data_IF_213643669086
#
_entry.id   IF_213643669086
#
_cell.length_a   1.000
_cell.length_b   1.000
_cell.length_c   1.000
_cell.angle_alpha   90.00
_cell.angle_beta   90.00
_cell.angle_gamma   90.00
#
_symmetry.space_group_name_H-M   'P 1'
#
loop_
_entity.id
_entity.type
_entity.pdbx_description
1 polymer ?
#
# COMPACT_ATOMS: atom_id res chain seq x y z
N UNK A 1 -17.34 -10.48 -6.75
CA UNK A 1 -17.98 -9.42 -5.78
C UNK A 1 -16.54 -8.76 -5.34
N UNK A 2 -16.59 -7.24 -5.13
CA UNK A 2 -15.11 -6.83 -4.36
C UNK A 2 -15.13 -6.99 -3.54
N UNK A 3 -14.18 -6.47 -2.46
CA UNK A 3 -14.08 -6.67 -1.31
C UNK A 3 -13.36 -7.82 -0.55
N UNK A 4 -12.53 -7.61 0.73
CA UNK A 4 -12.18 -8.46 1.17
C UNK A 4 -12.87 -10.11 2.27
N UNK A 5 -13.21 -10.51 2.38
CA UNK A 5 -14.46 -11.79 2.97
C UNK A 5 -13.82 -12.38 3.82
N UNK A 6 -12.84 -11.78 4.64
CA UNK A 6 -12.32 -12.41 5.70
C UNK A 6 -11.83 -11.30 6.80
N UNK A 7 -11.55 -11.69 8.28
CA UNK A 7 -11.02 -10.68 9.24
C UNK A 7 -9.56 -10.65 9.19
N UNK A 8 -9.09 -9.71 8.78
CA UNK A 8 -7.66 -9.28 8.34
C UNK A 8 -7.04 -9.00 9.94
N UNK A 9 -5.43 -9.22 10.11
CA UNK A 9 -4.78 -8.32 11.41
C UNK A 9 -3.62 -8.19 10.56
N UNK A 10 -3.30 -6.79 11.25
CA UNK A 10 -2.12 -6.10 11.31
C UNK A 10 -1.03 -6.48 11.24
N UNK A 11 0.11 -6.71 10.39
CA UNK A 11 1.44 -7.52 10.42
C UNK A 11 1.91 -6.81 11.62
N UNK A 12 2.41 -7.27 12.69
CA UNK A 12 3.16 -7.47 13.71
C UNK A 12 4.35 -6.13 13.02
N UNK A 13 5.15 -6.18 12.27
CA UNK A 13 6.14 -5.18 12.21
C UNK A 13 5.97 -4.08 11.55
N UNK A 14 5.61 -3.70 12.22
CA UNK A 14 4.89 -1.74 12.62
C UNK A 14 5.78 -1.28 11.48
N UNK A 15 6.98 -1.51 10.65
CA UNK A 15 8.02 -0.86 10.27
C UNK A 15 7.40 -1.07 8.57
N UNK A 16 6.68 -1.86 8.40
CA UNK A 16 5.48 -2.19 7.18
C UNK A 16 4.83 -0.93 6.86
N UNK A 17 4.14 -0.48 7.90
CA UNK A 17 3.12 0.74 7.90
C UNK A 17 3.88 1.95 7.76
N UNK A 18 4.94 2.25 8.96
CA UNK A 18 5.46 3.18 8.94
C UNK A 18 6.51 4.04 7.69
N UNK A 19 7.05 3.05 6.72
CA UNK A 19 7.69 3.29 5.66
C UNK A 19 6.33 4.20 4.94
N UNK A 20 5.32 3.92 5.08
CA UNK A 20 4.34 4.66 4.21
C UNK A 20 3.58 5.87 5.01
N UNK A 21 4.06 6.04 5.88
CA UNK A 21 3.57 7.14 7.12
C UNK A 21 4.51 8.36 7.04
N UNK A 22 4.18 9.86 6.52
CA UNK A 22 5.38 10.84 6.31
C UNK A 22 5.61 10.85 7.81
N UNK A 23 6.69 11.68 7.93
CA UNK A 23 7.96 11.78 8.98
C UNK A 23 8.26 10.62 9.82
N UNK A 24 8.10 8.97 9.66
CA UNK A 24 8.50 8.21 9.83
C UNK A 24 10.01 8.44 9.81
N UNK A 25 10.99 7.90 10.83
CA UNK A 25 12.21 7.05 10.41
C UNK A 25 12.35 6.20 8.91
N UNK A 26 11.58 5.61 8.63
CA UNK A 26 11.49 5.12 7.85
C UNK A 26 11.46 5.17 6.45
N UNK A 27 11.06 6.67 6.28
CA UNK A 27 10.36 6.65 5.44
C UNK A 27 12.12 7.63 4.93
N UNK A 28 12.95 8.36 6.06
CA UNK A 28 13.57 9.14 6.28
C UNK A 28 14.97 8.17 5.35
N UNK A 29 14.84 6.76 6.67
CA UNK A 29 15.60 6.04 5.72
C UNK A 29 15.45 5.74 4.14
N UNK A 30 14.40 5.64 3.60
CA UNK A 30 13.94 5.39 2.53
C UNK A 30 14.40 6.48 1.18
N UNK A 31 14.23 8.05 1.94
CA UNK A 31 14.73 9.04 1.02
C UNK A 31 16.04 9.10 0.82
N UNK A 32 16.70 8.40 1.80
CA UNK A 32 18.54 8.45 1.90
C UNK A 32 19.08 7.21 0.99
N UNK A 33 18.03 6.22 1.12
CA UNK A 33 19.09 5.28 0.37
C UNK A 33 18.36 4.96 -1.10
N UNK A 34 17.15 5.49 -1.53
CA UNK A 34 16.48 5.19 -2.57
C UNK A 34 15.97 6.54 -3.16
N UNK A 35 16.25 7.49 -2.94
CA UNK A 35 15.49 8.84 -3.52
C UNK A 35 14.17 9.11 -3.27
N UNK A 36 13.51 8.43 -2.84
CA UNK A 36 12.19 8.51 -2.81
C UNK A 36 11.36 7.34 -2.07
N UNK A 37 10.27 7.56 -1.60
CA UNK A 37 9.23 7.29 -0.75
C UNK A 37 7.59 7.41 -1.10
N UNK A 38 6.71 6.29 -0.78
CA UNK A 38 5.45 6.32 -1.36
C UNK A 38 4.93 6.72 0.07
N UNK A 39 4.46 7.87 0.13
CA UNK A 39 3.74 8.29 1.28
C UNK A 39 2.51 8.08 1.52
N UNK A 40 1.39 7.94 2.50
CA UNK A 40 0.32 8.12 2.77
C UNK A 40 -0.38 9.50 3.15
N UNK A 41 -1.15 10.58 3.14
CA UNK A 41 -1.44 12.10 3.41
C UNK A 41 -0.89 12.06 4.90
N UNK A 42 -1.51 11.04 6.45
CA UNK A 42 -1.59 10.89 7.15
C UNK A 42 -1.64 9.30 7.37
N UNK A 43 -1.74 9.52 9.16
CA UNK A 43 -2.58 8.42 9.26
C UNK A 43 -3.75 7.79 9.31
N UNK A 44 -4.35 9.15 9.65
CA UNK A 44 -5.97 8.96 9.05
C UNK A 44 -6.50 8.75 7.56
N UNK A 45 -6.13 9.00 7.01
CA UNK A 45 -6.07 8.71 5.26
C UNK A 45 -5.53 7.39 4.98
N UNK A 46 -4.51 6.99 5.76
CA UNK A 46 -4.21 5.05 5.68
C UNK A 46 -5.67 3.92 6.22
N UNK A 47 -6.04 4.97 7.04
CA UNK A 47 -7.06 4.23 8.10
C UNK A 47 -8.16 4.01 7.25
N UNK A 48 -8.77 5.17 6.50
CA UNK A 48 -9.68 5.43 5.40
C UNK A 48 -9.56 4.18 4.16
N UNK A 49 -8.32 4.05 3.71
CA UNK A 49 -7.54 3.15 2.68
C UNK A 49 -8.05 2.05 2.86
N UNK A 50 -7.17 2.09 4.18
CA UNK A 50 -7.32 0.41 4.72
C UNK A 50 -8.56 -0.37 4.39
N UNK A 51 -9.79 0.50 5.57
CA UNK A 51 -10.73 0.09 5.22
C UNK A 51 -12.00 -0.11 3.96
N UNK A 52 -11.76 0.90 2.96
CA UNK A 52 -12.14 0.89 1.55
C UNK A 52 -11.85 -0.26 0.74
N UNK A 53 -10.48 -0.46 0.97
CA UNK A 53 -10.22 -1.66 0.46
C UNK A 53 -10.79 -3.00 1.28
N UNK A 54 -10.54 -2.85 2.26
CA UNK A 54 -11.48 -4.19 2.68
C UNK A 54 -12.92 -4.73 2.26
N UNK A 55 -13.51 -2.93 2.22
CA UNK A 55 -15.29 -3.16 1.75
C UNK A 55 -15.44 -3.32 0.05
N UNK A 56 -14.23 -3.00 -0.42
CA UNK A 56 -14.49 -2.75 -1.93
C UNK A 56 -13.20 -3.04 -2.81
N UNK A 57 -12.22 -3.96 -2.15
CA UNK A 57 -11.23 -3.78 -2.78
C UNK A 57 -11.54 -4.94 -4.30
N UNK A 58 -10.68 -4.92 -5.27
CA UNK A 58 -10.58 -5.88 -5.95
C UNK A 58 -8.86 -6.44 -5.85
N UNK A 59 -9.16 -8.10 -6.41
CA UNK A 59 -7.83 -8.96 -6.53
C UNK A 59 -7.14 -8.45 -7.39
N UNK A 60 -5.97 -8.34 -7.55
CA UNK A 60 -5.18 -7.85 -8.38
C UNK A 60 -3.94 -8.46 -8.38
N UNK A 61 -3.43 -8.68 -9.67
CA UNK A 61 -1.84 -8.68 -10.17
C UNK A 61 -2.33 -10.26 -10.62
N UNK A 62 -1.55 -11.61 -10.81
CA UNK A 62 -2.18 -12.73 -11.42
C UNK A 62 -2.56 -13.68 -10.22
N UNK A 63 -2.45 -14.52 -9.91
CA UNK A 63 -1.98 -15.44 -9.38
C UNK A 63 -0.85 -15.98 -9.67
N UNK A 64 -0.29 -15.58 -9.26
CA UNK A 64 1.39 -16.49 -9.69
C UNK A 64 1.85 -17.20 -8.03
N UNK A 65 1.87 -18.49 -8.04
CA UNK A 65 2.40 -19.07 -6.71
C UNK A 65 3.71 -19.09 -6.24
N UNK A 66 4.62 -17.97 -7.03
CA UNK A 66 6.06 -17.49 -7.07
C UNK A 66 5.40 -16.10 -5.82
N UNK A 67 4.13 -15.27 -6.18
CA UNK A 67 3.76 -14.31 -5.14
C UNK A 67 3.89 -14.30 -3.55
N UNK A 68 4.60 -14.08 -3.18
CA UNK A 68 4.04 -14.46 -1.79
C UNK A 68 2.72 -13.72 -1.07
N UNK A 69 2.29 -12.79 -1.52
CA UNK A 69 1.12 -12.08 -1.24
C UNK A 69 -0.06 -12.32 -2.45
N UNK A 70 -1.35 -12.32 -1.34
CA UNK A 70 -2.68 -11.99 -2.38
C UNK A 70 -2.79 -10.24 -1.82
N UNK A 71 -3.43 -9.84 -3.13
CA UNK A 71 -2.68 -8.33 -3.04
C UNK A 71 -4.78 -7.90 -3.21
N UNK A 72 -5.00 -6.60 -2.98
CA UNK A 72 -6.55 -6.11 -3.03
C UNK A 72 -5.71 -4.68 -3.70
N UNK A 73 -6.54 -4.12 -4.67
CA UNK A 73 -6.16 -2.54 -4.58
C UNK A 73 -7.77 -2.12 -4.97
N UNK A 74 -7.26 -0.59 -4.92
CA UNK A 74 -8.53 0.08 -5.10
C UNK A 74 -7.98 1.52 -5.96
N UNK A 75 -8.55 2.22 -6.83
CA UNK A 75 -8.32 3.55 -7.29
C UNK A 75 -9.12 4.25 -6.39
N UNK A 76 -8.76 6.20 -6.26
CA UNK A 76 -9.44 6.80 -5.18
C UNK A 76 -9.24 7.87 -6.16
N UNK A 77 -10.65 8.82 -6.62
CA UNK A 77 -10.83 9.98 -7.31
C UNK A 77 -10.39 10.83 -6.61
N UNK A 78 -9.31 10.97 -5.38
CA UNK A 78 -8.88 11.92 -4.77
C UNK A 78 -6.99 11.56 -3.99
N UNK A 79 -6.00 12.68 -4.65
CA UNK A 79 -4.74 11.75 -3.57
C UNK A 79 -5.14 11.33 -2.73
N UNK A 80 -4.34 9.99 -2.31
CA UNK A 80 -4.62 9.44 -0.94
C UNK A 80 -2.97 9.69 -0.56
N UNK A 81 -2.01 10.45 -1.29
CA UNK A 81 -0.80 10.17 -0.83
C UNK A 81 0.01 10.64 -1.81
N UNK A 82 1.30 10.44 -1.68
CA UNK A 82 2.24 10.95 -2.79
C UNK A 82 3.47 9.99 -2.77
N UNK A 83 4.29 10.23 -4.11
CA UNK A 83 5.59 10.12 -3.97
C UNK A 83 6.52 11.45 -3.45
N UNK A 84 7.18 10.93 -2.53
CA UNK A 84 8.06 12.28 -1.96
C UNK A 84 9.74 11.71 -2.47
N UNK A 85 9.91 12.67 -3.33
CA UNK A 85 11.85 12.71 -3.78
C UNK A 85 12.51 12.74 -2.46
N UNK A 86 13.58 12.87 -2.89
CA UNK A 86 14.94 13.86 -2.09
C UNK A 86 15.00 15.15 -2.59
N UNK A 87 14.88 15.71 -3.66
CA UNK A 87 14.47 17.34 -4.03
C UNK A 87 13.41 17.95 -3.33
N UNK A 88 12.62 17.17 -2.67
CA UNK A 88 11.46 17.83 -2.13
C UNK A 88 9.94 17.59 -2.79
N UNK A 89 10.00 17.24 -4.46
CA UNK A 89 9.05 17.11 -5.54
C UNK A 89 8.32 16.08 -4.68
N UNK A 90 6.88 16.25 -5.41
CA UNK A 90 5.85 15.48 -4.77
C UNK A 90 4.98 15.06 -5.86
N UNK A 91 4.58 13.98 -6.13
CA UNK A 91 3.71 13.31 -6.92
C UNK A 91 2.57 12.72 -6.50
N UNK A 92 0.99 13.49 -6.88
CA UNK A 92 -0.14 12.61 -6.08
C UNK A 92 0.12 10.98 -6.53
N UNK A 93 -0.66 10.48 -5.20
CA UNK A 93 -0.84 9.24 -6.13
C UNK A 93 -2.37 8.61 -5.43
N UNK A 94 -3.28 7.79 -6.26
CA UNK A 94 -4.50 7.62 -6.54
C UNK A 94 -5.08 6.03 -6.28
N UNK A 95 -3.71 5.57 -5.61
CA UNK A 95 -3.63 3.82 -6.00
C UNK A 95 -3.21 3.11 -4.46
N UNK A 96 -3.97 2.18 -4.12
CA UNK A 96 -3.25 1.22 -3.21
C UNK A 96 -3.77 -0.04 -2.57
N UNK A 97 -3.17 -0.53 -2.29
CA UNK A 97 -3.35 -2.40 -2.09
C UNK A 97 -3.28 -2.85 -0.85
N UNK A 98 -3.86 -3.32 -0.07
CA UNK A 98 -3.53 -4.12 0.91
C UNK A 98 -3.10 -5.32 0.38
N UNK A 99 -1.41 -5.86 1.07
CA UNK A 99 -0.78 -7.17 1.23
C UNK A 99 -0.85 -8.19 1.89
N UNK A 100 -1.63 -9.52 1.54
CA UNK A 100 -1.67 -9.89 2.60
C UNK A 100 -0.43 -11.63 2.25
N UNK A 101 0.22 -11.59 3.41
CA UNK A 101 0.69 -13.04 3.06
C UNK A 101 -0.16 -14.29 3.44
N UNK A 102 0.48 -15.04 1.77
CA UNK A 102 -0.54 -15.91 1.82
C UNK A 102 -0.43 -17.06 2.88
N UNK A 103 -1.26 -17.59 3.19
CA UNK A 103 -1.37 -18.97 4.54
C UNK A 103 -1.78 -18.14 5.51
N UNK A 104 -1.74 -16.59 5.68
CA UNK A 104 -2.00 -15.95 6.83
C UNK A 104 -3.30 -14.96 6.93
N UNK A 105 -3.46 -14.57 7.87
CA UNK A 105 -4.34 -13.28 7.48
C UNK A 105 -3.72 -11.52 8.39
N UNK A 106 -2.40 -11.82 7.95
CA UNK A 106 -1.56 -10.96 8.41
C UNK A 106 -1.25 -10.06 7.20
N UNK A 107 -1.73 -8.63 7.18
CA UNK A 107 -1.93 -7.81 6.24
C UNK A 107 -0.85 -6.31 6.68
N UNK A 108 -0.42 -6.00 5.19
CA UNK A 108 0.53 -4.39 5.29
C UNK A 108 -0.55 -3.94 3.98
N UNK A 109 -0.67 -2.54 4.01
CA UNK A 109 -0.53 -1.83 2.72
C UNK A 109 0.17 -0.87 2.18
N UNK A 110 0.31 -1.05 0.94
CA UNK A 110 1.38 -0.13 0.49
C UNK A 110 0.51 1.07 -1.07
N UNK A 111 0.95 2.03 -1.41
CA UNK A 111 0.77 2.79 -2.01
C UNK A 111 1.43 2.66 -3.67
N UNK A 112 0.93 2.64 -4.64
CA UNK A 112 1.81 2.12 -6.15
C UNK A 112 0.83 3.16 -7.13
N UNK A 113 1.84 3.41 -7.94
CA UNK A 113 1.10 4.63 -8.94
C UNK A 113 0.26 3.46 -10.04
N UNK A 114 0.14 2.22 -9.88
CA UNK A 114 -1.14 1.30 -11.18
C UNK A 114 -0.69 0.04 -9.90
N UNK A 115 -1.84 -1.33 -9.78
CA UNK A 115 -1.62 -2.40 -10.14
C UNK A 115 -0.05 -2.79 -10.47
N UNK A 116 0.24 -4.29 -9.85
CA UNK A 116 1.49 -5.20 -10.41
C UNK A 116 0.55 -5.42 -11.59
N UNK A 117 0.71 -6.00 -12.48
CA UNK A 117 0.34 -6.52 -13.54
C UNK A 117 1.49 -7.72 -14.56
N UNK A 118 0.93 -9.29 -14.81
CA UNK A 118 1.87 -9.93 -15.27
C UNK A 118 2.66 -9.41 -16.29
N UNK A 119 3.79 -10.29 -16.97
CA UNK A 119 4.17 -9.98 -17.83
C UNK A 119 3.56 -9.17 -19.35
N UNK A 120 3.66 -8.63 -20.11
CA UNK A 120 2.98 -8.38 -20.88
C UNK A 120 4.08 -8.27 -21.93
#
# INVERSE_FOLDING_TARGET
MSGINRELTPDPRTSLFDKHLPETAQVQRLLRKEGKAHVFNDRATMDVVIQAIIDRGELTGIEDETDDYDRYGLYFDYPIGYQIRADGSRIPLYYAEIKIIKGTDNYHVILRTKPRRRNQ
#
